data_IF_569797012837
#
_entry.id   IF_569797012837
#
_cell.length_a   1.000
_cell.length_b   1.000
_cell.length_c   1.000
_cell.angle_alpha   90.00
_cell.angle_beta   90.00
_cell.angle_gamma   90.00
#
_symmetry.space_group_name_H-M   'P 1'
#
loop_
_entity.id
_entity.type
_entity.pdbx_description
1 polymer ?
#
# COMPACT_ATOMS: atom_id res chain seq x y z
N UNK A 1 17.91 -48.63 27.05
CA UNK A 1 16.64 -47.79 25.99
C UNK A 1 17.07 -46.65 26.67
N UNK A 2 18.15 -46.03 26.01
CA UNK A 2 18.17 -44.27 26.74
C UNK A 2 18.91 -43.33 25.74
N UNK A 3 18.25 -43.20 24.43
CA UNK A 3 18.41 -41.77 23.51
C UNK A 3 17.43 -41.00 23.08
N UNK A 4 16.62 -40.03 24.10
CA UNK A 4 15.54 -39.42 23.09
C UNK A 4 15.93 -37.99 24.39
N UNK A 5 16.86 -37.53 24.41
CA UNK A 5 17.01 -36.02 24.83
C UNK A 5 17.99 -34.92 23.91
N UNK A 6 18.22 -35.70 22.78
CA UNK A 6 19.34 -34.64 22.17
C UNK A 6 18.73 -33.81 20.88
N UNK A 7 17.92 -33.89 20.57
CA UNK A 7 17.15 -33.64 19.31
C UNK A 7 16.16 -32.39 19.50
N UNK A 8 16.07 -31.64 20.91
CA UNK A 8 15.73 -30.12 20.62
C UNK A 8 16.62 -28.87 20.91
N UNK A 9 17.68 -29.42 20.37
CA UNK A 9 18.81 -27.97 20.45
C UNK A 9 19.35 -27.44 19.20
N UNK A 10 18.60 -27.65 18.01
CA UNK A 10 19.16 -27.44 16.95
C UNK A 10 18.48 -26.65 16.26
N UNK A 11 17.16 -26.42 15.96
CA UNK A 11 16.39 -25.52 15.73
C UNK A 11 15.91 -24.55 15.23
N UNK A 12 16.47 -23.33 16.31
CA UNK A 12 16.06 -22.10 16.66
C UNK A 12 17.20 -21.28 16.19
N UNK A 13 18.39 -21.58 15.09
CA UNK A 13 18.87 -20.82 14.57
C UNK A 13 18.49 -20.20 12.89
N UNK A 14 17.51 -19.93 12.80
CA UNK A 14 17.36 -19.69 11.12
C UNK A 14 16.10 -18.63 11.42
N UNK A 15 15.84 -17.45 12.53
CA UNK A 15 15.05 -16.24 12.46
C UNK A 15 15.84 -14.77 13.11
N UNK A 16 16.94 -14.65 11.97
CA UNK A 16 17.54 -13.31 12.05
C UNK A 16 18.06 -12.67 10.82
N UNK A 17 17.03 -12.72 9.91
CA UNK A 17 17.36 -11.69 8.33
C UNK A 17 15.77 -11.49 7.65
N UNK A 18 14.99 -11.24 8.47
CA UNK A 18 13.63 -10.36 8.14
C UNK A 18 13.31 -9.10 8.79
N UNK A 19 14.34 -8.50 8.84
CA UNK A 19 14.57 -6.97 8.95
C UNK A 19 14.10 -6.28 7.60
N UNK A 20 12.71 -6.20 7.00
CA UNK A 20 12.03 -5.11 6.28
C UNK A 20 13.21 -4.31 6.53
N UNK A 21 13.78 -3.53 5.61
CA UNK A 21 14.30 -2.72 5.16
C UNK A 21 12.47 -1.66 4.99
N UNK A 22 12.73 -0.81 5.96
CA UNK A 22 11.28 0.05 6.36
C UNK A 22 12.28 1.33 5.32
N UNK A 23 12.58 1.20 3.94
CA UNK A 23 13.05 2.55 3.25
C UNK A 23 11.78 3.90 3.64
N UNK A 24 12.23 4.56 4.38
CA UNK A 24 11.62 5.97 4.00
C UNK A 24 11.01 6.28 3.14
N UNK A 25 9.68 6.23 2.42
CA UNK A 25 9.32 6.76 1.70
C UNK A 25 9.64 8.10 1.24
N UNK A 26 10.09 9.15 0.03
CA UNK A 26 10.40 10.75 0.57
C UNK A 26 8.64 11.14 0.60
N UNK A 27 8.80 12.54 1.66
CA UNK A 27 7.47 12.90 1.65
C UNK A 27 6.68 13.61 0.39
N UNK A 28 6.99 13.30 -0.58
CA UNK A 28 6.20 13.48 -1.99
C UNK A 28 5.18 12.72 -2.00
N UNK A 29 5.82 11.26 -2.10
CA UNK A 29 4.90 10.18 -2.46
C UNK A 29 4.26 9.79 -1.35
N UNK A 30 4.39 9.80 0.27
CA UNK A 30 3.41 9.72 1.40
C UNK A 30 2.54 10.31 1.38
N UNK A 31 2.46 12.06 1.01
CA UNK A 31 1.51 12.93 0.31
C UNK A 31 0.66 12.73 -0.53
N UNK A 32 1.48 11.28 -1.57
CA UNK A 32 0.17 11.36 -2.96
C UNK A 32 -0.61 10.11 -2.35
N UNK A 33 -0.14 9.47 -1.59
CA UNK A 33 -0.28 7.94 -1.05
C UNK A 33 -1.78 8.44 -0.03
N UNK A 34 -2.04 9.86 0.93
CA UNK A 34 -2.48 9.98 1.82
C UNK A 34 -3.53 10.58 0.74
N UNK A 35 -3.67 11.34 -0.26
CA UNK A 35 -4.93 12.20 -1.45
C UNK A 35 -5.32 10.81 -1.85
N UNK A 36 -4.37 9.52 -2.54
CA UNK A 36 -5.33 8.68 -3.40
C UNK A 36 -6.20 7.92 -2.16
N UNK A 37 -5.73 7.46 -0.70
CA UNK A 37 -6.57 6.91 0.00
C UNK A 37 -7.87 8.24 0.35
N UNK A 38 -7.75 9.41 0.55
CA UNK A 38 -8.67 10.13 0.55
C UNK A 38 -9.77 9.92 -1.06
N UNK A 39 -9.16 10.02 -1.53
CA UNK A 39 -9.82 9.92 -3.18
C UNK A 39 -10.89 8.28 -2.88
N UNK A 40 -10.14 7.49 -2.31
CA UNK A 40 -10.74 6.19 -2.45
C UNK A 40 -11.98 6.40 -0.82
N UNK A 41 -11.60 6.52 -0.13
CA UNK A 41 -12.66 6.76 0.70
C UNK A 41 -14.51 7.54 0.18
N UNK A 42 -13.74 8.94 -0.75
CA UNK A 42 -14.64 9.67 -1.63
C UNK A 42 -15.46 8.44 -2.40
N UNK A 43 -14.89 7.68 -3.04
CA UNK A 43 -15.42 7.10 -4.24
C UNK A 43 -16.20 5.89 -3.24
N UNK A 44 -15.97 5.35 -2.20
CA UNK A 44 -16.56 3.75 -1.19
C UNK A 44 -17.63 4.81 -0.79
N UNK A 45 -17.94 6.16 -0.66
CA UNK A 45 -18.74 6.56 0.34
C UNK A 45 -20.08 7.10 -0.74
N UNK A 46 -19.17 7.14 -2.28
CA UNK A 46 -20.35 7.32 -3.39
C UNK A 46 -20.19 8.60 -3.79
N UNK A 47 -19.38 9.45 -3.29
CA UNK A 47 -19.02 10.94 -3.55
C UNK A 47 -18.05 10.70 -4.55
N UNK A 48 -18.57 10.68 -5.80
CA UNK A 48 -17.67 10.29 -7.52
C UNK A 48 -17.48 12.14 -7.75
N UNK A 49 -17.76 12.76 -7.57
CA UNK A 49 -17.67 14.16 -7.89
C UNK A 49 -16.34 14.60 -7.04
N UNK A 50 -16.60 14.37 -5.77
CA UNK A 50 -15.16 14.29 -4.75
C UNK A 50 -13.66 13.95 -5.27
N UNK A 51 -14.48 12.07 -5.10
CA UNK A 51 -13.65 11.26 -5.87
C UNK A 51 -12.17 12.05 -6.82
N UNK A 52 -12.88 12.23 -8.26
CA UNK A 52 -12.86 12.89 -9.57
C UNK A 52 -11.64 13.81 -8.88
N UNK A 53 -12.38 15.30 -8.43
CA UNK A 53 -11.52 16.02 -8.37
C UNK A 53 -9.91 16.24 -7.51
N UNK A 54 -10.20 14.63 -6.82
CA UNK A 54 -8.94 14.57 -5.67
C UNK A 54 -8.24 13.60 -6.93
N UNK A 55 -8.59 12.38 -7.80
CA UNK A 55 -8.20 12.22 -8.83
C UNK A 55 -7.30 12.74 -9.83
N UNK A 56 -7.75 13.96 -10.14
CA UNK A 56 -7.54 14.79 -11.50
C UNK A 56 -6.39 15.65 -11.12
N UNK A 57 -6.27 15.69 -9.52
CA UNK A 57 -5.15 16.38 -9.05
C UNK A 57 -4.06 15.78 -9.26
N UNK A 58 -4.47 14.55 -8.54
CA UNK A 58 -2.93 13.27 -8.80
C UNK A 58 -2.70 12.63 -9.67
N UNK A 59 -3.53 12.70 -11.03
CA UNK A 59 -2.82 12.60 -12.47
C UNK A 59 -1.92 13.52 -13.26
N UNK A 60 -2.15 14.62 -12.23
CA UNK A 60 -0.83 15.91 -12.75
C UNK A 60 0.38 15.39 -12.15
N UNK A 61 0.65 15.16 -10.83
CA UNK A 61 1.36 14.43 -9.84
C UNK A 61 2.20 13.10 -9.96
N UNK A 62 1.19 12.69 -10.50
CA UNK A 62 1.79 11.23 -11.08
C UNK A 62 0.95 10.13 -12.19
N UNK A 63 1.17 11.37 -13.55
CA UNK A 63 0.84 10.62 -14.84
C UNK A 63 0.30 9.32 -14.99
N UNK A 64 1.51 8.55 -13.83
CA UNK A 64 1.96 7.24 -14.90
C UNK A 64 1.11 6.25 -13.93
N UNK A 65 0.48 6.72 -13.00
CA UNK A 65 0.27 5.72 -11.43
C UNK A 65 -1.11 5.12 -12.29
N UNK A 66 -1.41 3.89 -12.13
CA UNK A 66 -1.79 2.93 -12.90
C UNK A 66 -3.27 3.04 -11.74
N UNK A 67 -2.96 2.89 -10.56
CA UNK A 67 -4.26 3.44 -9.71
C UNK A 67 -4.63 4.24 -9.48
N UNK A 68 -4.60 5.32 -10.00
CA UNK A 68 -5.26 6.46 -9.99
C UNK A 68 -5.73 6.96 -11.13
N UNK A 69 -5.02 6.29 -12.89
CA UNK A 69 -6.09 6.23 -13.60
C UNK A 69 -7.29 5.24 -13.71
N UNK A 70 -7.01 4.07 -12.98
CA UNK A 70 -8.00 3.30 -13.06
C UNK A 70 -8.95 3.62 -12.23
N UNK A 71 -8.68 4.47 -10.95
CA UNK A 71 -9.89 4.42 -9.99
C UNK A 71 -10.56 5.84 -10.87
N UNK A 72 -10.00 6.22 -11.34
CA UNK A 72 -10.37 7.92 -11.96
C UNK A 72 -12.20 7.13 -13.16
N UNK A 73 -11.30 6.05 -13.87
CA UNK A 73 -12.21 5.41 -15.00
C UNK A 73 -13.35 5.03 -14.48
N UNK A 74 -13.22 4.43 -13.15
CA UNK A 74 -14.46 3.92 -12.05
C UNK A 74 -15.03 4.83 -11.99
N UNK A 75 -14.70 5.92 -11.40
CA UNK A 75 -15.39 7.40 -10.67
C UNK A 75 -16.11 7.70 -12.15
N UNK A 76 -15.35 7.86 -13.66
CA UNK A 76 -16.47 8.37 -14.35
C UNK A 76 -17.37 7.59 -14.61
N UNK A 77 -17.83 6.68 -14.54
CA UNK A 77 -18.42 5.26 -14.95
C UNK A 77 -19.90 5.16 -14.21
N UNK A 78 -19.60 5.50 -13.01
CA UNK A 78 -20.24 5.38 -12.14
C UNK A 78 -21.82 6.28 -11.72
#
# INVERSE_FOLDING_TARGET
>A
MTRNRLICSVSLALVACLSATAAASPPQSRDLDREFQAAVAEYDSGHYSEAAAKLENLVREAPESFEVQELLGLVYSA
#
